data_IF_157239494806
#
_entry.id   IF_157239494806
#
_cell.length_a   1.000
_cell.length_b   1.000
_cell.length_c   1.000
_cell.angle_alpha   90.00
_cell.angle_beta   90.00
_cell.angle_gamma   90.00
#
_symmetry.space_group_name_H-M   'P 1'
#
loop_
_entity.id
_entity.type
_entity.pdbx_description
1 polymer ?
#
# COMPACT_ATOMS: atom_id res chain seq x y z
N UNK A 1 -20.65 -52.20 18.12
CA UNK A 1 -20.71 -51.45 19.25
C UNK A 1 -20.03 -52.35 20.96
N UNK A 2 -19.27 -51.33 21.21
CA UNK A 2 -18.98 -52.16 22.72
C UNK A 2 -18.55 -50.39 23.55
N UNK A 3 -18.85 -50.34 24.54
CA UNK A 3 -18.52 -48.84 25.23
C UNK A 3 -18.53 -49.50 26.67
N UNK A 4 -17.15 -49.44 27.34
CA UNK A 4 -17.00 -49.16 28.65
C UNK A 4 -15.81 -48.00 28.79
N UNK A 5 -15.28 -47.69 29.97
CA UNK A 5 -15.93 -46.54 30.14
C UNK A 5 -15.22 -45.17 31.00
N UNK A 6 -15.67 -44.49 30.91
CA UNK A 6 -15.19 -42.82 31.64
C UNK A 6 -14.63 -43.77 32.77
N UNK A 7 -12.93 -42.81 33.15
CA UNK A 7 -12.41 -42.67 34.67
C UNK A 7 -12.03 -41.21 34.99
N UNK A 8 -12.76 -41.04 36.01
CA UNK A 8 -12.27 -39.54 36.60
C UNK A 8 -11.55 -39.37 37.45
N UNK A 9 -10.57 -38.45 37.76
CA UNK A 9 -9.30 -37.96 38.75
C UNK A 9 -8.81 -36.58 38.60
N UNK A 10 -9.19 -35.68 39.01
CA UNK A 10 -9.68 -35.26 40.14
C UNK A 10 -8.38 -34.63 40.65
N UNK A 11 -8.33 -33.63 40.61
CA UNK A 11 -7.42 -32.64 41.70
C UNK A 11 -6.29 -33.14 43.06
N UNK A 12 -5.16 -32.32 42.92
CA UNK A 12 -4.82 -31.04 44.13
C UNK A 12 -3.77 -30.38 43.59
N UNK A 13 -3.65 -29.22 43.08
CA UNK A 13 -3.57 -28.11 44.91
C UNK A 13 -2.00 -28.33 45.28
N UNK A 14 -1.19 -27.57 45.58
CA UNK A 14 -0.50 -26.24 45.24
C UNK A 14 0.68 -26.05 45.41
N UNK A 15 1.37 -24.59 45.35
CA UNK A 15 1.20 -23.62 45.27
C UNK A 15 2.55 -22.38 45.18
N UNK A 16 1.98 -21.14 45.20
CA UNK A 16 2.38 -19.87 45.14
C UNK A 16 3.97 -20.12 45.22
N UNK A 17 4.94 -19.36 44.35
CA UNK A 17 6.18 -18.69 44.85
C UNK A 17 6.18 -16.90 44.23
N UNK A 18 6.27 -16.20 45.25
CA UNK A 18 5.87 -14.75 44.98
C UNK A 18 7.41 -14.15 44.93
N UNK A 19 8.57 -12.81 44.34
CA UNK A 19 9.60 -12.73 44.36
C UNK A 19 9.45 -11.46 43.32
N UNK A 20 9.08 -10.46 44.15
CA UNK A 20 9.42 -8.95 43.60
C UNK A 20 10.59 -8.80 43.92
N UNK A 21 10.87 -7.89 42.42
CA UNK A 21 12.16 -6.83 42.50
C UNK A 21 12.11 -5.30 42.11
N UNK A 22 11.43 -4.04 43.23
CA UNK A 22 11.43 -3.11 43.18
C UNK A 22 12.73 -2.48 41.92
N UNK A 23 12.19 -1.86 40.89
CA UNK A 23 13.17 -1.06 40.45
C UNK A 23 12.59 0.66 40.08
N UNK A 24 12.36 1.54 40.91
CA UNK A 24 12.07 2.96 41.35
C UNK A 24 12.90 3.86 40.06
N UNK A 25 12.42 4.09 39.41
CA UNK A 25 13.58 5.03 38.36
C UNK A 25 12.77 6.14 38.40
N UNK A 26 13.66 7.39 39.65
CA UNK A 26 13.67 8.80 39.72
C UNK A 26 14.29 9.25 38.58
N UNK A 27 13.63 10.06 37.87
CA UNK A 27 14.63 11.47 37.09
C UNK A 27 13.97 12.78 37.57
N UNK A 28 14.82 13.12 38.45
CA UNK A 28 15.10 14.98 38.94
C UNK A 28 16.27 15.13 38.52
N UNK A 29 15.51 16.28 37.66
CA UNK A 29 17.01 17.61 37.39
C UNK A 29 18.51 17.10 37.27
N UNK A 30 19.32 17.73 36.19
CA UNK A 30 20.03 18.53 36.00
C UNK A 30 19.94 19.16 34.51
N UNK A 31 19.21 20.05 34.85
CA UNK A 31 19.10 21.39 33.74
C UNK A 31 19.26 22.92 34.67
N UNK A 32 20.35 23.33 34.58
CA UNK A 32 20.41 24.70 35.42
C UNK A 32 21.36 25.74 34.34
N UNK A 33 20.74 27.24 34.49
CA UNK A 33 21.35 28.40 34.03
C UNK A 33 21.39 27.92 31.80
N UNK A 34 20.32 28.55 31.32
CA UNK A 34 20.40 30.26 31.33
C UNK A 34 19.42 30.92 30.67
N UNK A 35 18.51 31.52 31.62
CA UNK A 35 17.33 32.40 31.59
C UNK A 35 17.29 33.35 32.88
N UNK A 36 17.23 34.89 32.80
CA UNK A 36 16.62 35.56 33.71
C UNK A 36 16.51 37.15 32.85
N UNK A 37 14.91 37.28 32.81
CA UNK A 37 14.17 38.46 32.83
C UNK A 37 14.46 39.75 31.92
N UNK A 38 13.74 40.43 31.38
CA UNK A 38 12.60 41.41 32.17
C UNK A 38 11.61 41.42 31.35
N UNK A 39 10.05 41.16 32.03
CA UNK A 39 9.38 41.59 31.78
C UNK A 39 8.66 43.10 31.18
N UNK A 40 7.49 43.40 30.28
CA UNK A 40 6.76 44.33 30.60
C UNK A 40 7.43 45.93 30.41
N UNK A 41 6.52 46.40 29.03
CA UNK A 41 6.78 47.58 28.57
C UNK A 41 5.79 48.48 27.40
N UNK A 42 4.74 49.22 27.64
CA UNK A 42 3.60 49.41 26.14
C UNK A 42 4.70 51.01 25.79
N UNK A 43 4.32 50.65 24.09
CA UNK A 43 3.91 51.97 23.67
C UNK A 43 5.36 53.39 24.17
N UNK A 44 5.57 54.17 22.60
CA UNK A 44 4.65 54.77 21.71
C UNK A 44 5.74 55.02 20.23
N UNK A 45 5.33 55.97 19.30
CA UNK A 45 5.55 56.55 18.65
C UNK A 45 6.91 56.91 17.67
N UNK A 46 6.75 56.68 16.14
CA UNK A 46 7.71 57.86 15.26
C UNK A 46 8.97 57.91 15.50
N UNK A 47 10.01 57.73 14.45
CA UNK A 47 9.89 58.56 12.67
C UNK A 47 10.47 57.66 11.81
N UNK A 48 10.81 58.76 10.95
CA UNK A 48 10.88 58.11 9.33
C UNK A 48 12.27 58.36 9.49
N UNK A 49 12.85 57.51 8.56
CA UNK A 49 14.26 57.85 7.33
C UNK A 49 13.99 57.21 6.28
N UNK A 50 14.67 57.38 4.49
CA UNK A 50 14.38 57.09 4.02
C UNK A 50 15.74 56.47 2.73
N UNK A 51 15.46 56.13 2.32
CA UNK A 51 16.79 55.29 1.05
C UNK A 51 17.81 54.75 1.53
N UNK A 52 18.37 53.53 1.43
CA UNK A 52 18.37 52.79 -0.13
C UNK A 52 19.16 51.68 -0.13
N UNK A 53 19.71 50.97 -1.41
CA UNK A 53 21.13 49.97 -1.44
C UNK A 53 20.49 48.41 -1.79
N UNK A 54 20.22 47.98 -3.02
CA UNK A 54 20.67 46.76 -3.06
C UNK A 54 20.93 45.67 -1.73
N UNK A 55 20.74 44.16 -2.61
CA UNK A 55 21.17 43.19 -2.34
C UNK A 55 21.57 42.67 -1.12
N UNK A 56 21.52 41.55 -0.80
CA UNK A 56 21.56 40.36 -1.15
C UNK A 56 21.03 39.06 -0.32
N UNK A 57 21.46 37.62 -0.95
CA UNK A 57 20.54 36.21 -0.52
C UNK A 57 20.45 36.34 1.22
N UNK A 58 19.45 35.92 1.61
CA UNK A 58 19.56 35.36 3.10
C UNK A 58 19.01 33.71 2.57
N UNK A 59 19.36 32.62 3.38
CA UNK A 59 18.80 31.26 3.21
C UNK A 59 17.53 31.60 4.35
N UNK A 60 16.35 30.54 3.34
CA UNK A 60 15.25 30.69 4.22
C UNK A 60 15.24 28.92 4.95
N UNK A 61 15.82 29.20 6.35
CA UNK A 61 15.93 27.62 6.96
C UNK A 61 14.30 27.23 7.19
N UNK A 62 13.98 25.96 6.31
CA UNK A 62 12.50 25.69 6.48
C UNK A 62 12.19 25.52 8.03
N UNK A 63 11.93 25.77 8.84
CA UNK A 63 11.35 25.20 10.73
C UNK A 63 9.92 24.83 10.35
N UNK A 64 10.94 23.21 10.38
CA UNK A 64 9.46 22.10 9.98
C UNK A 64 9.13 22.42 11.78
N UNK A 65 7.52 23.47 11.63
CA UNK A 65 6.28 23.23 12.19
C UNK A 65 5.58 22.08 12.47
N UNK A 66 5.40 21.55 13.66
CA UNK A 66 4.93 20.36 13.83
C UNK A 66 3.05 20.23 13.36
N UNK A 67 3.21 18.96 12.89
CA UNK A 67 1.22 18.64 13.23
C UNK A 67 0.64 18.66 11.85
N UNK A 68 0.84 19.15 10.64
CA UNK A 68 0.10 18.97 9.87
C UNK A 68 -0.78 17.08 9.78
N UNK A 69 -2.09 16.88 10.22
CA UNK A 69 -2.78 14.91 9.49
C UNK A 69 -3.10 15.52 8.47
N UNK A 70 -2.35 15.77 7.62
CA UNK A 70 -2.51 15.25 5.68
C UNK A 70 -2.79 13.94 5.40
N UNK A 71 -3.54 13.44 4.97
CA UNK A 71 -3.82 12.00 4.78
C UNK A 71 -2.83 11.82 3.82
N UNK A 72 -1.89 10.01 3.93
CA UNK A 72 -0.91 10.06 3.04
C UNK A 72 -1.87 9.69 1.34
N UNK A 73 -1.81 10.51 0.87
CA UNK A 73 -2.50 10.60 -0.74
C UNK A 73 -2.65 8.91 -1.57
N UNK A 74 -1.97 8.15 -1.27
CA UNK A 74 -1.44 6.83 -1.12
C UNK A 74 -2.66 5.59 -0.51
N UNK A 75 -3.18 6.38 0.75
CA UNK A 75 -4.28 5.63 1.36
C UNK A 75 -5.51 5.84 0.67
N UNK A 76 -5.97 6.70 0.38
CA UNK A 76 -7.41 7.18 -0.45
C UNK A 76 -7.23 6.91 -1.49
N UNK A 77 -6.57 6.28 -2.57
CA UNK A 77 -6.51 5.54 -3.39
C UNK A 77 -6.78 4.33 -3.15
N UNK A 78 -6.71 3.60 -2.13
CA UNK A 78 -6.75 1.62 -1.99
C UNK A 78 -7.94 1.59 -0.92
N UNK A 79 -8.66 2.09 -0.49
CA UNK A 79 -10.04 2.06 0.26
C UNK A 79 -10.86 1.31 -0.62
N UNK A 80 -11.85 0.31 -0.02
CA UNK A 80 -13.04 -0.17 -0.56
C UNK A 80 -13.74 0.82 -1.07
N UNK A 81 -14.19 2.31 -0.41
CA UNK A 81 -15.19 3.01 -0.08
C UNK A 81 -14.34 4.74 -0.30
N UNK A 82 -14.93 5.22 -0.66
CA UNK A 82 -14.56 7.05 -1.04
C UNK A 82 -14.07 7.60 0.73
N UNK A 83 -13.55 8.38 0.76
CA UNK A 83 -12.71 8.72 1.93
C UNK A 83 -13.92 9.40 2.95
N UNK A 84 -15.11 9.97 2.28
CA UNK A 84 -16.13 10.60 3.32
C UNK A 84 -16.92 9.17 3.72
N UNK A 85 -17.13 8.16 3.46
CA UNK A 85 -17.85 6.89 4.15
C UNK A 85 -16.68 6.63 5.23
N UNK A 86 -15.30 7.05 6.09
CA UNK A 86 -14.86 6.80 7.17
C UNK A 86 -14.59 7.77 8.21
N UNK A 87 -14.57 7.86 9.03
CA UNK A 87 -14.22 8.43 10.25
C UNK A 87 -16.05 9.33 10.50
N UNK A 88 -16.25 10.27 11.10
CA UNK A 88 -17.75 10.73 11.75
C UNK A 88 -17.56 12.50 11.60
N UNK A 89 -18.51 13.12 10.92
CA UNK A 89 -18.41 14.38 10.78
C UNK A 89 -19.01 15.48 12.19
N UNK A 90 -18.09 16.37 12.47
CA UNK A 90 -18.56 17.34 14.02
C UNK A 90 -20.12 17.37 13.90
N UNK A 91 -21.09 17.36 12.57
CA UNK A 91 -22.34 17.20 12.96
C UNK A 91 -22.91 16.31 13.44
N UNK A 92 -22.32 15.00 13.50
CA UNK A 92 -22.92 13.80 14.16
C UNK A 92 -22.18 14.34 15.72
N UNK A 93 -21.33 14.39 15.93
CA UNK A 93 -21.23 14.36 17.31
C UNK A 93 -21.49 15.88 17.90
N UNK A 94 -22.16 16.50 17.34
CA UNK A 94 -23.04 17.50 17.79
C UNK A 94 -24.59 17.26 17.63
N UNK A 95 -24.88 16.08 17.61
CA UNK A 95 -26.49 15.71 17.66
C UNK A 95 -26.02 14.58 18.73
N UNK A 96 -25.30 13.86 18.96
CA UNK A 96 -25.33 12.65 20.06
C UNK A 96 -24.71 13.18 21.14
N UNK A 97 -23.81 14.39 21.56
CA UNK A 97 -22.99 14.71 22.15
C UNK A 97 -21.33 14.01 22.65
N UNK A 98 -20.78 15.08 22.33
CA UNK A 98 -18.96 14.94 22.77
C UNK A 98 -18.78 13.43 23.65
N UNK A 99 -19.43 13.08 24.52
CA UNK A 99 -18.97 12.37 25.86
C UNK A 99 -19.77 11.00 25.39
N UNK A 100 -21.02 10.99 24.46
CA UNK A 100 -21.06 9.75 24.13
C UNK A 100 -20.47 9.64 22.69
N UNK A 101 -19.69 10.09 21.81
CA UNK A 101 -19.74 9.87 21.02
C UNK A 101 -17.83 9.83 21.04
N UNK A 102 -17.07 9.94 22.37
CA UNK A 102 -15.98 9.59 22.74
C UNK A 102 -16.06 8.21 23.50
N UNK A 103 -17.20 8.13 24.29
CA UNK A 103 -17.09 6.33 24.62
C UNK A 103 -17.38 5.57 23.55
N UNK A 104 -18.20 5.71 22.52
CA UNK A 104 -17.98 4.85 21.19
C UNK A 104 -16.63 5.29 20.73
N UNK A 105 -16.25 6.03 20.22
CA UNK A 105 -15.04 6.00 19.62
C UNK A 105 -13.52 5.32 20.12
N UNK A 106 -13.76 5.12 22.18
CA UNK A 106 -13.19 4.45 22.72
C UNK A 106 -12.40 3.00 22.85
N UNK A 107 -13.84 2.79 21.74
CA UNK A 107 -14.41 0.99 21.49
C UNK A 107 -13.16 0.43 20.17
N UNK A 108 -12.52 1.30 19.77
CA UNK A 108 -11.79 1.01 18.14
C UNK A 108 -10.49 1.31 18.50
N UNK A 109 -9.79 0.39 17.42
CA UNK A 109 -8.30 0.64 17.63
C UNK A 109 -7.18 1.78 17.91
N UNK A 110 -6.64 2.03 18.43
CA UNK A 110 -6.06 3.30 19.19
C UNK A 110 -4.90 2.70 19.61
N UNK A 111 -3.77 3.69 20.01
CA UNK A 111 -2.74 3.71 21.26
C UNK A 111 -3.00 3.58 22.01
N UNK A 112 -4.11 3.91 23.34
CA UNK A 112 -4.92 3.74 23.90
C UNK A 112 -6.12 2.57 24.11
N UNK A 113 -6.35 1.90 23.07
CA UNK A 113 -6.92 0.72 23.32
C UNK A 113 -6.34 -0.26 21.71
N UNK A 114 -4.98 -0.99 22.16
CA UNK A 114 -4.61 -1.74 20.55
C UNK A 114 -5.11 -3.16 20.23
N UNK A 115 -6.38 -3.62 21.44
CA UNK A 115 -6.92 -4.66 20.94
C UNK A 115 -8.39 -4.66 20.91
N UNK A 116 -8.64 -2.90 20.45
CA UNK A 116 -10.08 -2.64 19.69
C UNK A 116 -10.60 -2.82 19.14
N UNK A 117 -11.92 -2.71 18.43
CA UNK A 117 -12.75 -2.88 17.27
C UNK A 117 -11.83 -2.20 16.43
N UNK A 118 -11.75 -3.47 15.23
CA UNK A 118 -11.27 -2.34 13.86
C UNK A 118 -11.70 -1.33 13.35
N UNK A 119 -10.32 -0.29 13.27
CA UNK A 119 -10.85 1.17 13.33
C UNK A 119 -11.48 1.33 11.94
N UNK A 120 -11.05 0.18 10.68
CA UNK A 120 -11.83 0.61 9.81
C UNK A 120 -13.99 0.43 9.97
N UNK A 121 -13.95 -0.07 11.15
CA UNK A 121 -15.35 0.13 10.98
C UNK A 121 -15.41 1.76 12.19
N UNK A 122 -14.80 2.50 12.37
CA UNK A 122 -15.11 3.97 12.25
C UNK A 122 -15.84 4.60 10.77
N UNK A 123 -17.15 4.93 10.74
CA UNK A 123 -17.76 5.10 9.21
C UNK A 123 -18.91 5.73 10.08
N UNK A 124 -19.26 6.58 9.02
CA UNK A 124 -20.73 7.24 8.94
C UNK A 124 -21.84 6.37 9.30
N UNK A 125 -22.09 5.10 8.41
CA UNK A 125 -23.00 4.43 8.63
C UNK A 125 -22.92 3.81 10.44
N UNK A 126 -21.77 3.33 11.08
CA UNK A 126 -21.74 2.93 11.97
C UNK A 126 -21.76 3.51 12.85
N UNK A 127 -21.36 4.93 12.71
CA UNK A 127 -21.63 5.96 13.69
C UNK A 127 -23.17 6.20 13.53
N UNK A 128 -23.75 6.31 12.73
CA UNK A 128 -25.16 6.48 12.51
C UNK A 128 -26.32 5.72 13.32
N UNK A 129 -25.75 4.04 13.04
CA UNK A 129 -26.50 2.91 13.69
C UNK A 129 -26.33 2.89 15.08
N UNK A 130 -25.13 2.56 15.21
CA UNK A 130 -24.98 2.20 16.82
C UNK A 130 -24.87 3.88 17.77
N UNK A 131 -24.92 5.30 17.37
CA UNK A 131 -24.76 6.76 18.15
C UNK A 131 -26.46 6.14 18.51
N UNK A 132 -27.51 6.05 17.55
CA UNK A 132 -29.12 6.01 17.31
C UNK A 132 -29.17 7.53 16.68
N UNK A 133 -28.29 7.97 15.81
CA UNK A 133 -28.57 8.94 15.17
C UNK A 133 -29.85 9.37 14.40
N UNK A 134 -30.85 9.73 14.56
CA UNK A 134 -32.38 10.07 13.66
C UNK A 134 -32.25 10.75 12.27
N UNK A 135 -32.62 9.93 11.54
CA UNK A 135 -32.58 10.51 9.92
C UNK A 135 -32.98 11.84 9.83
N UNK A 136 -33.63 12.21 10.36
CA UNK A 136 -35.07 13.84 10.08
C UNK A 136 -33.89 15.16 10.98
N UNK A 137 -33.09 14.16 11.63
CA UNK A 137 -32.21 15.22 12.60
C UNK A 137 -30.78 15.15 11.76
N UNK A 138 -30.44 14.11 10.76
CA UNK A 138 -29.09 14.10 10.45
C UNK A 138 -29.64 15.03 8.78
N UNK A 139 -30.73 14.41 7.96
CA UNK A 139 -31.06 14.97 7.26
C UNK A 139 -30.47 16.73 7.43
N UNK A 140 -31.35 17.01 8.39
CA UNK A 140 -31.67 19.10 9.01
C UNK A 140 -30.09 19.19 9.34
N UNK A 141 -28.98 18.21 9.87
CA UNK A 141 -27.86 18.85 10.38
C UNK A 141 -26.80 18.88 8.86
N UNK A 142 -27.20 18.08 8.25
CA UNK A 142 -26.13 17.93 6.55
C UNK A 142 -26.20 18.77 5.93
N UNK A 143 -27.75 19.19 5.63
CA UNK A 143 -28.25 20.64 5.34
C UNK A 143 -27.97 20.56 3.77
N UNK A 144 -27.54 19.45 3.02
CA UNK A 144 -27.26 19.31 1.55
C UNK A 144 -25.76 19.39 1.29
N UNK A 145 -25.10 19.61 2.49
CA UNK A 145 -23.87 20.17 2.28
C UNK A 145 -22.83 18.88 1.92
N UNK A 146 -22.70 17.94 2.59
CA UNK A 146 -21.52 16.89 3.28
C UNK A 146 -22.30 15.43 2.21
N UNK A 147 -23.36 14.70 2.62
CA UNK A 147 -24.21 13.58 2.09
C UNK A 147 -24.96 14.22 1.13
N UNK A 148 -25.07 13.68 -0.09
CA UNK A 148 -26.19 13.62 -1.21
C UNK A 148 -27.89 12.63 -0.61
N UNK A 149 -29.02 12.74 -0.90
CA UNK A 149 -30.01 12.27 -0.66
C UNK A 149 -29.78 10.57 -0.98
N UNK A 150 -29.39 10.14 -2.32
CA UNK A 150 -28.70 8.88 -2.21
C UNK A 150 -27.64 8.34 -1.10
N UNK A 151 -26.93 9.00 -0.93
CA UNK A 151 -25.60 8.65 0.50
C UNK A 151 -26.33 8.26 1.42
N UNK A 152 -27.60 9.87 2.04
CA UNK A 152 -28.51 9.25 3.03
C UNK A 152 -29.52 8.36 3.20
N UNK A 153 -29.99 7.81 1.92
CA UNK A 153 -30.77 6.38 1.90
C UNK A 153 -30.14 5.10 1.76
N UNK A 154 -29.01 5.28 1.48
CA UNK A 154 -27.33 4.50 1.51
C UNK A 154 -27.21 4.06 3.05
N UNK A 155 -26.81 4.90 3.94
CA UNK A 155 -26.78 5.33 5.21
C UNK A 155 -27.72 4.52 6.11
N UNK A 156 -28.85 4.88 6.02
CA UNK A 156 -30.23 4.79 6.88
C UNK A 156 -30.85 3.45 6.14
N UNK A 157 -30.31 2.39 5.20
CA UNK A 157 -30.97 1.60 4.73
C UNK A 157 -30.98 -0.34 5.47
N UNK A 158 -29.34 0.16 5.82
CA UNK A 158 -28.99 -1.06 6.32
C UNK A 158 -28.41 -2.13 4.92
N UNK A 159 -28.59 -1.57 4.07
CA UNK A 159 -28.18 -2.49 2.80
C UNK A 159 -26.89 -2.33 2.42
N UNK A 160 -25.97 -3.18 3.05
CA UNK A 160 -24.58 -3.26 2.14
C UNK A 160 -24.14 -3.81 0.90
N UNK A 161 -25.11 -3.82 0.12
CA UNK A 161 -24.93 -3.84 -1.16
C UNK A 161 -25.37 -2.45 -1.88
N UNK A 162 -26.49 -1.37 -1.41
CA UNK A 162 -26.48 -0.32 -1.51
C UNK A 162 -25.73 0.78 -1.26
N UNK A 163 -24.74 0.45 -0.02
CA UNK A 163 -23.74 1.20 0.69
C UNK A 163 -22.84 1.14 -0.39
N UNK A 164 -22.35 -0.40 -0.77
CA UNK A 164 -21.56 -0.44 -1.82
C UNK A 164 -21.31 0.37 -2.74
N UNK A 165 -22.24 0.37 -3.73
CA UNK A 165 -22.75 0.69 -4.91
C UNK A 165 -22.78 2.55 -5.04
N UNK A 166 -23.47 3.01 -3.39
CA UNK A 166 -23.33 4.37 -3.52
C UNK A 166 -21.79 4.79 -2.49
N UNK A 167 -21.02 4.39 -1.91
CA UNK A 167 -19.79 4.87 -1.59
C UNK A 167 -18.62 4.19 -1.76
N UNK A 168 -18.77 3.51 -3.10
CA UNK A 168 -17.54 2.72 -3.63
C UNK A 168 -16.37 3.82 -3.64
N UNK A 169 -15.17 3.60 -3.56
CA UNK A 169 -14.03 4.40 -4.03
C UNK A 169 -13.87 4.32 -5.62
N UNK A 170 -13.46 5.66 -5.87
CA UNK A 170 -13.92 5.83 -7.56
C UNK A 170 -13.23 5.24 -7.92
N UNK A 171 -11.60 4.55 -7.45
CA UNK A 171 -10.30 4.07 -8.07
C UNK A 171 -10.25 2.55 -7.77
N UNK A 172 -11.57 1.75 -6.97
CA UNK A 172 -11.48 0.41 -6.82
C UNK A 172 -12.65 -0.11 -7.91
N UNK A 173 -12.98 -1.75 -7.80
CA UNK A 173 -14.20 -2.50 -8.74
C UNK A 173 -15.03 -3.01 -8.21
N UNK A 174 -16.13 -2.51 -7.97
CA UNK A 174 -17.71 -2.66 -8.41
C UNK A 174 -17.97 -3.95 -8.84
N UNK A 175 -17.69 -5.77 -8.33
CA UNK A 175 -18.52 -6.81 -9.09
C UNK A 175 -19.12 -7.70 -8.12
N UNK A 176 -20.49 -7.82 -8.56
CA UNK A 176 -21.43 -8.34 -7.87
C UNK A 176 -21.98 -7.96 -6.51
N UNK A 177 -21.75 -6.42 -6.41
CA UNK A 177 -22.29 -5.69 -5.41
C UNK A 177 -21.04 -5.80 -4.01
N UNK A 178 -19.79 -6.90 -4.42
CA UNK A 178 -18.70 -7.02 -4.05
C UNK A 178 -17.58 -5.47 -4.26
N UNK A 179 -16.67 -5.17 -3.09
CA UNK A 179 -15.48 -4.04 -3.95
C UNK A 179 -14.12 -4.73 -3.54
N UNK A 180 -13.50 -4.68 -4.99
CA UNK A 180 -11.68 -5.02 -5.01
C UNK A 180 -10.77 -3.85 -5.29
N UNK A 181 -10.03 -3.49 -4.04
CA UNK A 181 -9.37 -2.69 -4.29
C UNK A 181 -8.09 -2.95 -4.94
N UNK A 182 -7.08 -1.76 -5.26
CA UNK A 182 -6.12 -2.38 -6.22
C UNK A 182 -5.08 -3.14 -5.35
N UNK A 183 -4.82 -2.94 -3.71
CA UNK A 183 -4.29 -3.84 -3.36
C UNK A 183 -4.63 -5.09 -3.32
N UNK A 184 -5.82 -5.45 -3.13
CA UNK A 184 -6.30 -6.44 -2.97
C UNK A 184 -6.02 -7.04 -4.38
N UNK A 185 -6.56 -6.25 -5.81
CA UNK A 185 -6.42 -7.15 -7.11
C UNK A 185 -5.16 -7.19 -7.11
N UNK A 186 -3.84 -6.69 -6.73
CA UNK A 186 -2.39 -6.83 -6.73
C UNK A 186 -1.57 -8.22 -5.95
N UNK A 187 -2.84 -8.24 -5.02
CA UNK A 187 -1.79 -9.48 -4.35
C UNK A 187 -2.72 -10.60 -4.55
N UNK A 188 -3.13 -11.28 -5.16
CA UNK A 188 -4.48 -12.10 -5.56
C UNK A 188 -3.26 -12.69 -6.62
N UNK A 189 -4.47 -14.19 -7.24
CA UNK A 189 -4.20 -15.00 -8.63
C UNK A 189 -5.78 -14.59 -8.82
N UNK A 190 -5.55 -14.96 -10.46
CA UNK A 190 -6.37 -15.40 -11.38
C UNK A 190 -7.29 -16.13 -11.10
N UNK A 191 -7.20 -17.21 -10.10
CA UNK A 191 -7.98 -18.41 -9.41
C UNK A 191 -8.42 -17.46 -8.81
N UNK A 192 -8.33 -16.42 -7.94
CA UNK A 192 -9.02 -15.42 -6.84
C UNK A 192 -10.18 -14.70 -7.67
N UNK A 193 -9.65 -14.42 -8.65
CA UNK A 193 -10.44 -13.02 -9.91
C UNK A 193 -11.96 -14.16 -10.34
N UNK A 194 -11.64 -15.25 -10.24
CA UNK A 194 -12.67 -16.36 -11.23
C UNK A 194 -13.51 -16.56 -9.79
N UNK A 195 -13.24 -17.25 -8.85
CA UNK A 195 -13.63 -17.13 -7.15
C UNK A 195 -14.84 -15.62 -6.97
N UNK A 196 -14.29 -14.81 -7.53
CA UNK A 196 -14.65 -13.34 -7.13
C UNK A 196 -15.28 -13.01 -8.53
N UNK A 197 -15.67 -13.87 -9.31
CA UNK A 197 -16.19 -13.44 -10.59
C UNK A 197 -15.76 -12.07 -11.30
N UNK A 198 -14.57 -12.04 -11.37
CA UNK A 198 -14.28 -10.90 -12.15
C UNK A 198 -13.43 -10.96 -13.04
N UNK A 199 -14.06 -10.59 -14.56
CA UNK A 199 -13.27 -11.08 -16.07
C UNK A 199 -11.88 -10.64 -16.41
N UNK A 200 -11.77 -11.27 -17.06
CA UNK A 200 -10.34 -10.44 -17.96
C UNK A 200 -10.32 -9.56 -18.30
N UNK A 201 -11.74 -8.93 -19.29
CA UNK A 201 -12.65 -7.66 -19.79
C UNK A 201 -12.46 -6.51 -18.51
N UNK A 202 -13.35 -7.04 -17.84
CA UNK A 202 -13.33 -6.00 -16.23
C UNK A 202 -11.83 -5.51 -15.92
N UNK A 203 -10.85 -6.90 -15.85
CA UNK A 203 -9.98 -6.74 -15.61
C UNK A 203 -8.70 -5.25 -16.08
N UNK A 204 -8.99 -5.84 -17.42
CA UNK A 204 -8.34 -5.06 -18.60
C UNK A 204 -8.50 -3.26 -18.44
N UNK A 205 -10.37 -3.25 -18.52
CA UNK A 205 -10.60 -1.89 -18.50
C UNK A 205 -10.01 -1.12 -17.10
N UNK A 206 -9.62 -2.03 -15.78
CA UNK A 206 -9.26 -1.61 -14.60
C UNK A 206 -7.87 -1.18 -14.73
N UNK A 207 -6.99 -1.96 -15.58
CA UNK A 207 -5.61 -1.66 -15.60
C UNK A 207 -5.73 -0.37 -16.37
N UNK A 208 -6.42 -0.07 -17.51
CA UNK A 208 -6.64 1.32 -18.55
C UNK A 208 -6.67 2.02 -17.62
N UNK A 209 -7.79 2.28 -16.44
CA UNK A 209 -8.19 3.19 -15.46
C UNK A 209 -6.72 3.59 -14.20
N UNK A 210 -6.55 2.46 -14.08
CA UNK A 210 -5.25 2.70 -13.42
C UNK A 210 -4.11 2.94 -13.46
N UNK A 211 -3.81 3.05 -14.91
CA UNK A 211 -2.84 3.39 -15.77
C UNK A 211 -1.68 4.60 -15.19
N UNK A 212 -1.20 5.29 -14.17
CA UNK A 212 -0.75 6.35 -13.75
C UNK A 212 0.44 6.12 -12.51
N UNK A 213 1.33 6.74 -12.58
CA UNK A 213 1.91 6.90 -11.48
C UNK A 213 2.37 6.04 -9.72
N UNK A 214 0.83 6.56 -9.86
CA UNK A 214 0.53 6.84 -8.23
C UNK A 214 0.05 4.84 -7.91
N UNK A 215 -0.71 4.13 -9.11
CA UNK A 215 -1.03 3.01 -8.82
C UNK A 215 0.46 1.97 -9.40
N UNK A 216 1.28 2.43 -9.99
CA UNK A 216 2.71 1.49 -10.47
C UNK A 216 2.85 0.30 -9.81
N UNK A 217 2.91 0.10 -8.32
CA UNK A 217 3.27 -0.98 -7.49
C UNK A 217 2.50 -2.05 -7.50
N UNK A 218 0.61 -1.37 -7.94
CA UNK A 218 -0.45 -2.24 -8.35
C UNK A 218 -0.58 -3.03 -9.12
N UNK A 219 -0.47 -1.97 -10.47
CA UNK A 219 -0.23 -2.20 -11.69
C UNK A 219 0.49 -3.17 -12.08
N UNK A 220 1.72 -3.20 -11.84
CA UNK A 220 2.37 -4.24 -12.18
C UNK A 220 2.07 -5.47 -12.02
N UNK A 221 1.81 -5.82 -10.37
CA UNK A 221 1.42 -7.54 -10.14
C UNK A 221 -0.11 -7.49 -10.87
N UNK A 222 -1.13 -7.12 -11.30
CA UNK A 222 -2.24 -7.51 -11.62
C UNK A 222 -2.50 -7.59 -13.57
N UNK A 223 -1.07 -6.85 -13.85
CA UNK A 223 -1.08 -7.03 -15.09
C UNK A 223 0.10 -8.05 -15.36
N UNK A 224 0.50 -8.74 -14.27
CA UNK A 224 1.46 -9.44 -14.18
C UNK A 224 0.69 -10.90 -14.11
N UNK A 225 -0.50 -11.03 -13.46
CA UNK A 225 -1.57 -12.47 -13.21
C UNK A 225 -2.14 -12.71 -14.65
N UNK A 226 -2.16 -11.51 -15.25
CA UNK A 226 -2.95 -11.50 -16.99
C UNK A 226 -2.21 -12.09 -17.79
N UNK A 227 -0.76 -11.54 -18.09
CA UNK A 227 0.45 -12.26 -18.80
C UNK A 227 0.62 -13.82 -18.24
N UNK A 228 0.64 -13.92 -17.44
CA UNK A 228 0.80 -15.29 -16.80
C UNK A 228 -0.31 -16.26 -17.12
N UNK A 229 -1.90 -15.87 -17.03
CA UNK A 229 -3.33 -16.43 -16.86
C UNK A 229 -2.96 -17.02 -18.80
N UNK A 230 -2.69 -15.99 -19.78
CA UNK A 230 -2.68 -15.76 -21.27
C UNK A 230 -1.43 -17.05 -21.62
N UNK A 231 -0.25 -16.86 -21.17
CA UNK A 231 0.78 -17.76 -21.73
C UNK A 231 0.38 -19.14 -21.30
N UNK A 232 -0.10 -19.54 -20.06
CA UNK A 232 -0.74 -20.58 -19.69
C UNK A 232 -1.70 -21.39 -20.58
N UNK A 233 -2.87 -20.29 -21.03
CA UNK A 233 -3.77 -20.73 -22.06
C UNK A 233 -3.21 -21.02 -23.26
N UNK A 234 -2.09 -20.80 -23.74
CA UNK A 234 -1.18 -21.25 -24.65
C UNK A 234 -1.81 -20.25 -25.85
N UNK A 235 -2.18 -18.95 -25.12
CA UNK A 235 -3.12 -18.35 -26.46
C UNK A 235 -1.56 -17.16 -27.29
N UNK A 236 -2.29 -17.07 -28.28
CA UNK A 236 -0.96 -16.18 -28.96
C UNK A 236 -0.63 -14.76 -28.59
N UNK A 237 0.16 -14.37 -27.80
CA UNK A 237 0.59 -12.56 -27.40
C UNK A 237 0.56 -12.04 -28.49
N UNK A 238 0.39 -12.06 -29.77
CA UNK A 238 0.01 -11.64 -30.99
C UNK A 238 -1.40 -10.64 -30.52
N UNK A 239 -2.33 -11.83 -29.64
CA UNK A 239 -3.67 -11.52 -29.94
C UNK A 239 -3.53 -9.77 -28.84
N UNK A 240 -3.32 -9.75 -28.09
CA UNK A 240 -2.88 -8.85 -26.86
C UNK A 240 -1.81 -7.84 -27.48
N UNK A 241 -1.99 -7.30 -28.68
CA UNK A 241 -0.47 -6.72 -29.35
C UNK A 241 -1.20 -4.91 -28.62
N UNK A 242 -0.90 -5.12 -27.36
CA UNK A 242 -1.29 -4.01 -26.17
C UNK A 242 0.48 -3.28 -26.11
N UNK A 243 0.72 -2.24 -26.82
CA UNK A 243 2.13 -1.31 -26.44
C UNK A 243 2.41 -1.24 -25.34
N UNK A 244 3.30 -1.98 -24.58
CA UNK A 244 3.77 -1.50 -23.01
C UNK A 244 3.64 -0.38 -22.65
N UNK A 245 2.58 -0.03 -21.41
CA UNK A 245 2.48 0.70 -20.84
C UNK A 245 3.45 1.86 -20.25
N UNK A 246 3.41 3.22 -20.08
CA UNK A 246 4.57 3.62 -19.66
C UNK A 246 5.07 3.21 -18.20
N UNK A 247 4.28 2.51 -17.00
CA UNK A 247 4.61 2.10 -15.85
C UNK A 247 5.68 0.29 -16.27
N UNK A 248 4.72 -0.47 -17.19
CA UNK A 248 5.57 -1.32 -17.48
C UNK A 248 7.03 -1.17 -17.90
N UNK A 249 7.33 -0.13 -19.15
CA UNK A 249 8.54 0.48 -19.38
C UNK A 249 8.86 1.06 -18.45
N UNK A 250 8.96 1.47 -17.06
CA UNK A 250 8.93 1.92 -15.54
C UNK A 250 9.79 0.97 -14.88
N UNK A 251 8.78 -0.34 -15.20
CA UNK A 251 9.73 -1.23 -13.61
C UNK A 251 10.96 -1.94 -14.05
N UNK A 252 11.75 -2.10 -12.95
CA UNK A 252 12.61 -2.96 -12.98
C UNK A 252 13.11 -4.61 -13.10
N UNK A 253 12.01 -4.86 -12.71
CA UNK A 253 11.53 -6.30 -13.41
C UNK A 253 11.05 -6.43 -14.27
N UNK A 254 11.00 -7.70 -14.84
CA UNK A 254 10.38 -8.15 -15.87
C UNK A 254 8.50 -8.80 -15.07
N UNK A 255 7.24 -8.81 -15.78
CA UNK A 255 5.97 -8.74 -14.90
C UNK A 255 5.76 -10.16 -14.34
N UNK A 256 6.72 -11.21 -14.76
CA UNK A 256 6.76 -12.66 -14.08
C UNK A 256 7.33 -12.18 -12.09
N UNK A 257 7.83 -11.42 -12.59
CA UNK A 257 8.34 -11.21 -10.70
C UNK A 257 7.04 -11.09 -10.25
N UNK A 258 6.46 -9.97 -10.46
CA UNK A 258 5.12 -9.12 -9.76
C UNK A 258 3.88 -9.65 -9.73
N UNK A 259 3.16 -10.30 -10.37
CA UNK A 259 2.02 -11.59 -10.28
C UNK A 259 2.35 -12.52 -9.66
N UNK A 260 1.59 -13.25 -8.93
CA UNK A 260 0.88 -14.04 -8.26
C UNK A 260 0.61 -15.36 -8.95
N UNK A 261 0.99 -16.85 -9.47
CA UNK A 261 0.29 -17.24 -10.34
C UNK A 261 -0.49 -18.62 -9.87
N UNK A 262 -1.88 -18.92 -10.18
CA UNK A 262 -2.89 -19.66 -10.17
C UNK A 262 -2.60 -20.89 -9.52
N UNK A 263 -1.25 -21.31 -9.61
CA UNK A 263 -0.84 -22.90 -9.75
C UNK A 263 -0.51 -22.39 -8.11
N UNK A 264 0.15 -21.55 -7.76
CA UNK A 264 0.55 -21.36 -5.80
C UNK A 264 -0.65 -21.92 -5.35
N UNK A 265 -1.74 -22.08 -5.60
CA UNK A 265 -3.22 -23.02 -4.88
C UNK A 265 -2.75 -24.57 -4.68
N UNK A 266 -2.24 -25.08 -5.69
CA UNK A 266 -1.45 -26.80 -5.52
C UNK A 266 -0.30 -26.92 -4.74
N UNK A 267 0.20 -25.57 -4.00
CA UNK A 267 1.43 -25.78 -3.02
C UNK A 267 1.57 -25.35 -1.74
N UNK A 268 0.51 -23.87 -1.92
CA UNK A 268 0.24 -23.51 -0.57
C UNK A 268 -0.90 -23.65 -0.19
N UNK A 269 -1.25 -24.17 1.40
CA UNK A 269 -2.28 -23.57 1.97
C UNK A 269 -3.09 -22.70 1.72
N UNK A 270 -4.69 -22.72 1.41
CA UNK A 270 -5.21 -21.53 0.87
C UNK A 270 -5.66 -20.43 2.07
N UNK A 271 -5.33 -21.26 3.52
CA UNK A 271 -5.45 -20.08 4.67
C UNK A 271 -4.42 -19.48 5.11
N UNK A 272 -3.17 -20.20 5.00
CA UNK A 272 -1.62 -19.36 4.87
C UNK A 272 -1.59 -18.80 4.53
N UNK A 273 -2.18 -18.79 2.56
CA UNK A 273 -1.74 -18.07 1.38
C UNK A 273 -2.46 -16.71 1.57
N UNK A 274 -4.06 -16.73 2.35
CA UNK A 274 -4.62 -15.86 2.31
C UNK A 274 -3.68 -14.80 4.32
N UNK A 275 -3.42 -15.43 4.98
CA UNK A 275 -3.10 -14.65 5.98
C UNK A 275 -1.44 -13.79 5.47
N UNK A 276 -0.57 -14.37 4.58
CA UNK A 276 0.34 -13.79 3.95
C UNK A 276 -0.15 -12.39 3.22
N UNK A 277 -1.25 -12.72 2.63
CA UNK A 277 -1.32 -11.78 1.38
C UNK A 277 -2.64 -10.61 2.26
N UNK A 278 -2.82 -10.25 3.74
CA UNK A 278 -3.16 -9.61 4.21
C UNK A 278 -2.55 -8.35 5.08
N UNK A 279 -0.97 -9.44 5.07
CA UNK A 279 0.44 -8.03 5.12
C UNK A 279 0.35 -7.29 4.48
N UNK A 280 0.15 -7.09 3.36
CA UNK A 280 0.11 -6.05 1.76
C UNK A 280 -1.09 -5.41 2.00
N UNK A 281 -2.00 -5.59 2.78
CA UNK A 281 -3.29 -4.77 2.59
C UNK A 281 -3.18 -3.42 3.66
N UNK A 282 -4.24 -2.34 2.96
CA UNK A 282 -4.33 -1.05 3.92
C UNK A 282 -5.14 -1.71 5.04
N UNK A 283 -6.77 -2.00 4.35
CA UNK A 283 -7.11 -2.48 5.50
C UNK A 283 -7.10 -3.37 6.75
N UNK A 284 -5.73 -4.17 6.42
CA UNK A 284 -5.88 -5.22 7.19
C UNK A 284 -4.36 -5.09 8.13
N UNK A 285 -3.85 -4.04 7.78
CA UNK A 285 -2.23 -3.51 8.54
C UNK A 285 -1.57 -1.93 8.22
N UNK A 286 -2.62 -1.00 8.55
CA UNK A 286 -2.07 0.09 8.15
C UNK A 286 -0.77 1.20 8.82
N UNK A 287 -0.45 0.46 9.90
CA UNK A 287 1.05 1.02 10.58
C UNK A 287 2.32 0.18 10.31
N UNK A 288 2.08 -1.20 10.00
CA UNK A 288 2.96 -1.94 9.34
C UNK A 288 3.01 -2.76 7.95
N UNK A 289 2.38 -1.65 7.01
CA UNK A 289 1.84 -2.23 5.59
C UNK A 289 3.28 -2.52 4.62
N UNK A 290 3.34 -4.03 4.62
CA UNK A 290 4.20 -4.45 3.36
C UNK A 290 4.14 -3.61 2.18
N UNK A 291 5.16 -3.36 1.56
CA UNK A 291 5.47 -2.80 0.17
C UNK A 291 4.76 -3.79 -0.62
N UNK A 292 3.38 -3.80 -1.57
CA UNK A 292 2.67 -4.48 -2.52
C UNK A 292 3.96 -5.16 -3.57
N UNK A 293 5.00 -4.24 -3.87
CA UNK A 293 5.95 -4.90 -4.64
C UNK A 293 6.63 -6.23 -3.72
N UNK A 294 6.36 -6.17 -2.26
CA UNK A 294 7.29 -7.58 -1.43
C UNK A 294 6.28 -8.44 -1.84
N UNK A 295 4.78 -8.34 -2.54
CA UNK A 295 4.04 -9.23 -2.84
C UNK A 295 4.19 -10.34 -3.79
N UNK A 296 5.92 -10.39 -3.93
CA UNK A 296 6.07 -11.23 -5.50
C UNK A 296 6.27 -12.94 -4.77
N UNK A 297 6.76 -13.35 -6.15
CA UNK A 297 7.24 -15.13 -5.98
C UNK A 297 8.35 -15.21 -5.04
N UNK A 298 9.53 -14.59 -5.00
CA UNK A 298 10.44 -15.16 -4.23
C UNK A 298 10.35 -14.57 -2.85
N UNK A 299 9.61 -13.73 -2.12
CA UNK A 299 9.34 -13.93 -0.78
C UNK A 299 8.22 -14.87 -0.24
N UNK A 300 6.93 -15.23 -1.30
CA UNK A 300 6.23 -16.09 -1.13
C UNK A 300 6.70 -17.29 -0.99
N UNK A 301 8.07 -17.66 -2.08
CA UNK A 301 8.55 -19.11 -1.75
C UNK A 301 9.39 -19.23 -0.57
N UNK A 302 9.92 -18.12 0.11
CA UNK A 302 11.22 -17.82 1.24
C UNK A 302 10.24 -18.42 2.68
N UNK A 303 9.40 -17.01 2.45
CA UNK A 303 8.86 -16.95 4.04
C UNK A 303 7.85 -18.11 4.05
N UNK A 304 6.97 -18.56 3.05
CA UNK A 304 6.22 -19.97 3.33
C UNK A 304 6.78 -20.84 3.07
N UNK A 305 8.24 -21.07 2.79
CA UNK A 305 8.89 -22.30 2.88
C UNK A 305 8.76 -23.01 1.62
N UNK A 306 8.32 -22.54 0.44
CA UNK A 306 7.78 -23.35 -0.22
C UNK A 306 9.18 -24.56 -1.11
N UNK A 307 9.52 -25.45 -1.13
CA UNK A 307 10.48 -26.53 -1.65
C UNK A 307 10.72 -26.42 -3.12
N UNK A 308 11.84 -26.04 -3.55
CA UNK A 308 12.04 -26.05 -5.06
C UNK A 308 11.36 -27.37 -5.84
N UNK A 309 11.55 -28.59 -5.19
CA UNK A 309 11.23 -29.76 -6.15
C UNK A 309 9.39 -29.92 -5.74
N UNK A 310 8.32 -29.12 -5.37
CA UNK A 310 7.58 -28.47 -5.36
C UNK A 310 6.63 -27.49 -6.13
N UNK A 311 7.43 -26.92 -6.03
CA UNK A 311 7.53 -25.59 -6.95
C UNK A 311 7.57 -26.28 -8.49
N UNK A 312 9.11 -26.67 -8.36
CA UNK A 312 8.99 -27.17 -10.15
C UNK A 312 8.05 -28.12 -10.69
N UNK A 313 7.41 -29.09 -9.77
CA UNK A 313 6.39 -29.80 -10.36
C UNK A 313 5.20 -28.84 -10.27
N UNK A 314 4.71 -28.15 -9.85
CA UNK A 314 3.38 -27.34 -9.86
C UNK A 314 4.03 -26.24 -11.21
N UNK A 315 4.66 -25.83 -11.45
CA UNK A 315 5.00 -24.85 -12.66
C UNK A 315 5.11 -25.53 -13.89
N UNK A 316 3.74 -26.53 -14.33
CA UNK A 316 3.48 -27.55 -15.63
C UNK A 316 3.71 -26.89 -16.16
N UNK A 317 2.98 -25.64 -16.74
CA UNK A 317 2.83 -24.49 -17.77
C UNK A 317 3.98 -23.68 -18.41
N UNK A 318 5.33 -24.12 -17.71
CA UNK A 318 6.30 -23.84 -17.88
C UNK A 318 6.48 -22.20 -17.72
N UNK A 319 6.03 -21.32 -16.56
CA UNK A 319 5.62 -20.25 -16.27
C UNK A 319 6.92 -19.00 -16.37
N UNK A 320 7.49 -20.05 -15.55
CA UNK A 320 9.27 -19.76 -15.00
C UNK A 320 10.13 -20.82 -16.12
N UNK A 321 11.08 -20.11 -16.05
CA UNK A 321 12.21 -20.36 -16.87
C UNK A 321 12.70 -21.66 -16.03
N UNK A 322 13.94 -22.26 -15.82
CA UNK A 322 14.61 -22.96 -15.40
C UNK A 322 16.06 -22.13 -14.23
N UNK A 323 15.93 -20.87 -15.20
CA UNK A 323 17.32 -20.34 -15.06
C UNK A 323 16.18 -18.95 -13.63
N UNK A 324 15.26 -18.50 -14.16
CA UNK A 324 14.25 -17.90 -13.03
C UNK A 324 14.33 -18.73 -11.73
N UNK A 325 13.63 -20.55 -11.73
CA UNK A 325 13.75 -21.27 -10.70
C UNK A 325 14.81 -21.25 -10.50
N UNK A 326 15.79 -21.62 -10.46
CA UNK A 326 16.98 -21.35 -9.89
C UNK A 326 17.54 -19.93 -9.38
N UNK A 327 17.48 -18.93 -9.94
CA UNK A 327 17.27 -17.73 -9.08
C UNK A 327 16.04 -17.38 -7.80
N UNK A 328 15.14 -17.87 -8.00
CA UNK A 328 13.95 -17.43 -6.55
C UNK A 328 14.65 -18.94 -5.73
N UNK A 329 15.78 -19.88 -5.80
CA UNK A 329 15.86 -20.84 -4.84
C UNK A 329 17.64 -20.61 -4.65
N UNK A 330 18.19 -18.97 -4.79
CA UNK A 330 19.91 -18.96 -5.00
C UNK A 330 19.96 -17.96 -4.00
N UNK A 331 19.11 -17.40 -3.42
CA UNK A 331 19.53 -16.49 -2.57
C UNK A 331 20.67 -15.31 -2.57
N UNK A 332 20.48 -15.64 -3.91
CA UNK A 332 21.53 -14.03 -4.53
C UNK A 332 20.50 -13.68 -5.48
N UNK A 333 20.80 -12.10 -5.02
CA UNK A 333 20.08 -10.82 -5.73
C UNK A 333 20.85 -10.49 -6.94
N UNK A 334 22.12 -10.68 -7.51
CA UNK A 334 22.67 -10.64 -8.96
C UNK A 334 22.20 -11.85 -9.74
N UNK A 335 21.40 -13.22 -9.01
CA UNK A 335 21.11 -14.13 -9.90
C UNK A 335 19.77 -13.95 -10.30
N UNK A 336 18.79 -13.26 -9.21
CA UNK A 336 17.35 -12.62 -8.95
C UNK A 336 17.93 -11.36 -9.99
N UNK A 337 18.40 -10.97 -10.23
CA UNK A 337 18.28 -9.74 -11.15
C UNK A 337 18.47 -10.13 -12.74
N UNK A 338 19.53 -10.79 -12.81
CA UNK A 338 19.70 -11.19 -14.08
C UNK A 338 18.40 -12.04 -14.50
N UNK A 339 17.91 -13.22 -13.74
CA UNK A 339 17.11 -13.83 -14.08
C UNK A 339 15.63 -13.15 -14.38
N UNK A 340 15.20 -12.04 -13.60
CA UNK A 340 13.96 -11.13 -13.92
C UNK A 340 14.16 -9.38 -14.18
N UNK A 341 15.28 -9.25 -14.59
CA UNK A 341 15.70 -7.83 -15.54
C UNK A 341 15.02 -7.45 -16.63
N UNK A 342 13.79 -6.61 -16.20
CA UNK A 342 13.13 -5.96 -17.52
C UNK A 342 13.57 -5.84 -18.88
N UNK A 343 13.67 -6.19 -19.86
CA UNK A 343 14.55 -5.85 -21.07
C UNK A 343 14.90 -4.57 -21.52
N UNK A 344 14.25 -3.63 -21.13
CA UNK A 344 14.45 -2.11 -20.85
C UNK A 344 15.37 -1.78 -19.68
N UNK A 345 15.78 -2.19 -18.47
CA UNK A 345 15.95 -2.21 -17.42
C UNK A 345 18.19 -2.06 -17.77
N UNK A 346 18.71 -1.54 -17.16
CA UNK A 346 19.75 -1.22 -17.00
C UNK A 346 21.07 -2.00 -16.32
N UNK A 347 21.16 -3.43 -16.63
CA UNK A 347 22.04 -4.07 -15.49
C UNK A 347 23.34 -4.22 -15.72
N UNK A 348 24.17 -3.27 -14.76
CA UNK A 348 25.82 -3.15 -14.24
C UNK A 348 25.69 -3.70 -13.48
N UNK A 349 27.00 -4.63 -13.33
CA UNK A 349 27.59 -5.72 -11.96
C UNK A 349 26.53 -6.59 -11.11
N UNK A 350 25.35 -6.61 -11.66
CA UNK A 350 24.70 -7.62 -10.86
C UNK A 350 23.26 -7.19 -10.41
N UNK A 351 23.39 -5.56 -10.79
CA UNK A 351 22.34 -4.60 -10.35
C UNK A 351 21.26 -4.14 -11.16
N UNK A 352 20.40 -3.88 -10.82
CA UNK A 352 19.02 -3.24 -11.71
C UNK A 352 18.99 -1.59 -11.56
N UNK A 353 18.89 -0.98 -12.83
CA UNK A 353 18.65 0.66 -12.84
C UNK A 353 17.80 0.26 -13.85
N UNK A 354 16.30 0.99 -13.63
CA UNK A 354 15.24 1.22 -13.83
C UNK A 354 15.18 2.70 -14.71
N UNK A 355 14.79 2.83 -15.67
CA UNK A 355 14.97 4.17 -16.38
C UNK A 355 14.01 5.14 -15.40
N UNK A 356 13.35 4.99 -14.52
CA UNK A 356 12.89 6.19 -13.31
C UNK A 356 13.86 6.54 -12.43
N UNK A 357 14.82 5.13 -12.19
CA UNK A 357 16.48 5.25 -11.63
C UNK A 357 16.93 6.29 -12.25
N UNK A 358 17.20 6.18 -13.55
CA UNK A 358 18.28 6.58 -14.45
C UNK A 358 18.07 8.28 -14.69
N UNK A 359 16.47 8.58 -14.96
CA UNK A 359 15.94 9.63 -15.03
C UNK A 359 16.36 10.84 -13.70
N UNK A 360 16.13 10.01 -12.16
CA UNK A 360 16.39 10.91 -10.95
C UNK A 360 17.53 11.02 -10.73
N UNK A 361 18.58 10.47 -10.56
CA UNK A 361 20.29 10.36 -10.52
C UNK A 361 20.77 11.18 -11.69
N UNK A 362 22.27 11.64 -11.09
CA UNK A 362 23.35 12.45 -11.50
C UNK A 362 24.49 12.08 -12.08
N UNK A 363 25.22 12.45 -12.94
CA UNK A 363 26.78 11.96 -13.36
C UNK A 363 27.45 11.32 -12.07
N UNK A 364 27.57 11.89 -10.89
CA UNK A 364 27.73 11.66 -10.17
C UNK A 364 27.52 10.00 -9.15
N UNK A 365 26.78 9.71 -9.18
CA UNK A 365 25.59 8.89 -8.72
C UNK A 365 25.66 7.98 -9.61
N UNK A 366 25.72 7.88 -11.23
CA UNK A 366 25.96 6.99 -11.84
C UNK A 366 27.41 6.75 -11.29
N UNK A 367 28.57 7.18 -11.77
CA UNK A 367 30.22 6.91 -11.63
C UNK A 367 30.48 6.71 -10.49
N UNK A 368 29.54 6.71 -9.22
CA UNK A 368 29.87 5.77 -7.80
C UNK A 368 29.44 4.64 -7.87
N UNK A 369 28.69 4.22 -9.14
CA UNK A 369 28.20 2.73 -9.02
C UNK A 369 28.34 2.15 -10.46
N UNK A 370 29.64 2.46 -11.01
CA UNK A 370 30.32 1.99 -12.57
C UNK A 370 29.66 2.06 -13.62
N UNK A 371 28.65 2.88 -13.33
CA UNK A 371 27.64 3.25 -14.92
C UNK A 371 28.35 4.47 -15.52
N UNK A 372 29.45 3.33 -16.66
CA UNK A 372 30.16 4.49 -17.82
C UNK A 372 29.48 5.05 -18.70
N UNK A 373 29.71 6.42 -19.04
CA UNK A 373 29.03 7.11 -20.62
C UNK A 373 29.48 5.99 -21.39
N UNK A 374 30.07 4.72 -21.47
CA UNK A 374 30.06 3.98 -22.78
C UNK A 374 29.08 3.10 -22.53
N UNK A 375 29.03 2.68 -21.27
CA UNK A 375 27.88 1.96 -20.91
C UNK A 375 26.48 2.15 -20.94
N UNK A 376 26.25 3.39 -20.73
CA UNK A 376 24.54 4.37 -21.20
C UNK A 376 24.64 4.71 -22.31
N UNK A 377 25.67 5.01 -22.93
CA UNK A 377 25.76 5.11 -24.68
C UNK A 377 25.78 3.78 -25.82
N UNK A 378 25.46 2.46 -24.68
CA UNK A 378 25.68 1.32 -25.42
C UNK A 378 24.18 0.79 -25.43
N UNK A 379 23.82 1.12 -23.66
CA UNK A 379 22.42 0.97 -23.10
C UNK A 379 21.10 1.52 -23.89
N UNK A 380 21.39 3.04 -24.21
CA UNK A 380 20.34 4.13 -25.35
C UNK A 380 20.64 3.38 -26.91
N UNK A 381 21.86 2.83 -27.11
CA UNK A 381 21.71 2.61 -28.90
C UNK A 381 21.35 1.03 -29.06
N UNK A 382 20.65 0.09 -27.88
CA UNK A 382 19.89 -1.25 -27.60
C UNK A 382 18.54 -0.77 -27.62
N UNK A 383 18.22 0.14 -26.84
CA UNK A 383 17.10 0.61 -26.46
C UNK A 383 15.88 1.46 -27.41
N UNK A 384 15.36 1.01 -28.40
CA UNK A 384 14.67 2.24 -29.02
C UNK A 384 12.91 2.31 -28.89
N UNK A 385 12.36 3.33 -27.80
CA UNK A 385 10.93 3.21 -27.94
C UNK A 385 10.86 4.32 -27.95
N UNK A 386 10.09 5.07 -28.56
CA UNK A 386 9.43 6.05 -29.18
C UNK A 386 8.38 6.87 -28.19
N UNK A 387 7.91 5.93 -26.97
CA UNK A 387 7.33 6.36 -25.98
C UNK A 387 7.95 7.16 -24.89
N UNK A 388 9.49 6.84 -24.63
CA UNK A 388 10.36 7.63 -23.44
C UNK A 388 11.82 8.14 -24.72
N UNK A 389 11.08 8.51 -25.54
CA UNK A 389 12.24 9.72 -26.63
C UNK A 389 12.98 10.54 -25.83
N UNK A 390 11.59 10.97 -24.76
CA UNK A 390 12.13 12.64 -23.93
C UNK A 390 13.19 12.01 -22.75
N UNK A 391 12.90 11.23 -22.41
CA UNK A 391 13.72 10.40 -21.08
C UNK A 391 14.79 9.82 -21.64
N UNK A 392 15.16 9.47 -22.66
CA UNK A 392 16.53 9.24 -23.28
C UNK A 392 16.85 10.07 -24.10
N UNK A 393 16.42 11.37 -24.24
CA UNK A 393 16.52 12.03 -24.38
C UNK A 393 17.97 12.88 -23.37
N UNK A 394 16.87 13.05 -21.80
CA UNK A 394 17.43 13.62 -20.44
C UNK A 394 18.56 12.91 -20.21
N UNK A 395 18.47 11.49 -19.82
CA UNK A 395 19.59 10.59 -19.67
C UNK A 395 20.74 10.72 -20.92
N UNK A 396 20.73 10.56 -22.12
CA UNK A 396 21.41 10.79 -22.68
C UNK A 396 22.39 12.50 -22.79
N UNK A 397 21.63 13.11 -21.74
CA UNK A 397 22.67 14.43 -21.44
C UNK A 397 22.92 14.35 -19.97
N UNK A 398 23.43 13.61 -19.38
CA UNK A 398 23.97 13.38 -18.01
C UNK A 398 25.09 13.47 -17.81
N UNK A 399 25.69 12.71 -19.62
CA UNK A 399 27.36 12.84 -19.60
C UNK A 399 27.89 13.61 -20.53
N UNK A 400 27.35 15.00 -20.96
CA UNK A 400 27.50 16.30 -21.72
C UNK A 400 28.40 17.04 -21.23
#
# INVERSE_FOLDING_TARGET
MKKIPKIVFFCFITTIFLSACNAEFQYEQTYKDQNQKTEVGNIEQQENTLLTSTKDSTDTEIIDNEEAFGGDSKFELLTKHEFGFYGVDMFIINIVGKEKFEDWLSQFESYNNPEGRNKWEITVVNAVLELNVPKETFIKANNGFVYTDEQIEAIYSGDQKLINKIFVNEDALLINDEIYTADWLASRTAKDYERAGISEEELIKYLDKINIIDFKEEYLPIKGVLIKTNKAKSLPISNINIKPSKLELLAPYQLEYYGLDSFIHDIVDYEKLTEWRNEFLVEYNWSRRRNIEECNIINLVKELNIKEEDFVKANKDLIYSKEQIKAIYSDNQEEINKAFANEYALLVDGEIYSIEWLMRNNKKDYENIGITKEILDNYLKKINIPQLENEFEYIGKIFR
#
